data_IF_527350148317
#
_entry.id   IF_527350148317
#
_cell.length_a   1.000
_cell.length_b   1.000
_cell.length_c   1.000
_cell.angle_alpha   90.00
_cell.angle_beta   90.00
_cell.angle_gamma   90.00
#
_symmetry.space_group_name_H-M   'P 1'
#
loop_
_entity.id
_entity.type
_entity.pdbx_description
1 polymer ?
#
# COMPACT_ATOMS: atom_id res chain seq x y z
N UNK A 1 9.40 7.30 3.05
CA UNK A 1 7.98 8.44 2.74
C UNK A 1 7.54 8.78 0.93
N UNK A 2 8.28 9.70 0.64
CA UNK A 2 8.29 10.23 -0.73
C UNK A 2 7.84 9.40 -2.03
N UNK A 3 9.06 8.25 -2.00
CA UNK A 3 8.60 7.24 -2.76
C UNK A 3 7.43 6.47 -2.88
N UNK A 4 7.32 5.99 -1.75
CA UNK A 4 5.25 5.11 -1.71
C UNK A 4 4.36 5.89 -2.20
N UNK A 5 4.57 7.49 -2.05
CA UNK A 5 3.63 8.29 -2.32
C UNK A 5 3.18 8.10 -3.77
N UNK A 6 4.95 8.11 -4.62
CA UNK A 6 4.90 8.00 -5.68
C UNK A 6 4.30 7.15 -6.42
N UNK A 7 4.48 6.13 -5.91
CA UNK A 7 4.18 4.71 -6.37
C UNK A 7 2.66 4.42 -6.26
N UNK A 8 2.19 5.01 -4.91
CA UNK A 8 0.60 5.01 -4.78
C UNK A 8 -0.51 6.34 -5.90
N UNK A 9 0.28 7.34 -6.23
CA UNK A 9 -0.28 8.26 -6.96
C UNK A 9 -0.49 6.86 -8.86
N UNK A 10 0.73 6.11 -8.81
CA UNK A 10 0.86 5.90 -9.97
C UNK A 10 -0.21 5.02 -10.25
N UNK A 11 -0.35 3.79 -8.88
CA UNK A 11 -1.01 2.86 -9.22
C UNK A 11 -2.55 3.29 -9.06
N UNK A 12 -2.56 4.38 -8.60
CA UNK A 12 -4.58 4.99 -8.54
C UNK A 12 -4.68 5.12 -10.22
N UNK A 13 -3.89 6.35 -10.51
CA UNK A 13 -4.10 6.56 -11.80
C UNK A 13 -4.05 5.43 -12.87
N UNK A 14 -3.48 4.43 -12.80
CA UNK A 14 -3.44 3.34 -13.80
C UNK A 14 -4.98 2.58 -13.64
N UNK A 15 -5.78 2.79 -12.65
CA UNK A 15 -7.19 1.88 -12.50
C UNK A 15 -8.34 2.62 -13.51
N UNK A 16 -8.76 1.59 -14.02
CA UNK A 16 -9.65 1.81 -15.19
C UNK A 16 -10.71 3.32 -15.17
N UNK A 17 -11.41 2.59 -14.04
CA UNK A 17 -12.46 3.93 -13.85
C UNK A 17 -11.95 5.13 -13.41
N UNK A 18 -11.14 5.44 -13.24
CA UNK A 18 -10.67 7.10 -12.95
C UNK A 18 -10.24 7.33 -14.24
N UNK A 19 -11.12 8.17 -14.52
CA UNK A 19 -11.13 9.44 -15.78
C UNK A 19 -10.48 10.77 -15.80
N UNK A 20 -10.11 11.47 -14.61
CA UNK A 20 -9.85 12.72 -14.21
C UNK A 20 -8.28 12.31 -13.53
N UNK A 21 -7.41 13.45 -13.61
CA UNK A 21 -5.92 13.39 -12.64
C UNK A 21 -6.64 14.00 -11.56
N UNK A 22 -6.24 13.61 -10.69
CA UNK A 22 -6.09 13.88 -9.02
C UNK A 22 -4.68 13.89 -8.46
N UNK A 23 -4.91 14.88 -8.03
CA UNK A 23 -3.30 15.19 -6.67
C UNK A 23 -3.45 15.20 -5.71
N UNK A 24 -2.44 15.13 -4.90
CA UNK A 24 -2.62 14.66 -3.67
C UNK A 24 -2.20 15.91 -2.97
N UNK A 25 -3.60 16.22 -1.37
CA UNK A 25 -3.86 17.61 -0.79
C UNK A 25 -3.51 17.27 0.87
N UNK A 26 -2.86 16.43 0.76
CA UNK A 26 -2.64 16.00 2.08
C UNK A 26 -2.12 14.65 2.65
N UNK A 27 -1.20 14.09 3.40
CA UNK A 27 -0.64 13.25 3.96
C UNK A 27 -1.41 13.00 5.57
N UNK A 28 -2.65 12.12 5.73
CA UNK A 28 -2.81 11.68 7.05
C UNK A 28 -1.91 11.22 8.04
N UNK A 29 -1.15 9.49 7.41
CA UNK A 29 -0.41 8.71 8.45
C UNK A 29 0.93 8.51 7.47
N UNK A 30 1.78 8.55 7.84
CA UNK A 30 3.05 7.62 6.73
C UNK A 30 3.80 6.68 7.96
N UNK A 31 3.73 5.86 8.27
CA UNK A 31 4.94 4.93 8.64
C UNK A 31 5.48 3.89 7.97
N UNK A 32 7.02 4.20 8.38
CA UNK A 32 7.97 3.38 7.63
C UNK A 32 8.00 2.17 8.56
N UNK A 33 8.17 0.23 7.90
CA UNK A 33 9.20 -0.18 9.33
C UNK A 33 9.61 -0.92 8.25
N UNK A 34 10.79 -0.98 9.02
CA UNK A 34 12.41 -1.89 8.43
C UNK A 34 11.88 -3.55 8.53
N UNK A 35 12.47 -4.02 7.39
CA UNK A 35 12.23 -5.70 7.18
C UNK A 35 13.73 -5.90 6.48
N UNK A 36 13.78 -7.26 6.46
CA UNK A 36 15.24 -7.75 5.93
C UNK A 36 14.89 -7.88 4.11
N UNK A 37 14.01 -7.92 3.53
CA UNK A 37 13.74 -7.99 2.51
C UNK A 37 13.37 -6.08 1.58
N UNK A 38 13.11 -5.36 2.84
CA UNK A 38 13.45 -3.83 2.49
C UNK A 38 12.39 -3.39 3.49
N UNK A 39 12.17 -1.98 3.25
CA UNK A 39 10.94 -1.13 3.71
C UNK A 39 9.55 -1.48 3.52
N UNK A 40 8.73 -1.64 4.62
CA UNK A 40 7.18 -1.84 4.14
C UNK A 40 6.99 0.12 4.48
N UNK A 41 6.39 0.58 3.84
CA UNK A 41 5.31 1.62 3.80
C UNK A 41 4.38 2.02 3.56
N UNK A 42 3.29 2.26 4.82
CA UNK A 42 2.10 2.18 4.85
C UNK A 42 1.40 3.70 4.99
N UNK A 43 0.41 4.21 3.88
CA UNK A 43 0.48 5.77 3.51
C UNK A 43 -0.89 6.01 4.15
N UNK A 44 -1.52 6.20 4.96
CA UNK A 44 -3.15 7.11 4.18
C UNK A 44 -2.87 8.95 4.40
N UNK A 45 -3.60 9.00 3.25
CA UNK A 45 -3.44 10.21 1.92
C UNK A 45 -4.70 10.52 1.41
N UNK A 46 -5.04 11.77 0.79
CA UNK A 46 -6.34 12.72 0.42
C UNK A 46 -5.98 13.19 -0.84
N UNK A 47 -6.56 12.88 -1.84
CA UNK A 47 -6.57 12.80 -3.41
C UNK A 47 -7.80 14.07 -3.18
N UNK A 48 -7.69 15.12 -4.63
CA UNK A 48 -8.53 15.74 -5.07
C UNK A 48 -8.41 16.03 -6.41
N UNK A 49 -9.73 16.17 -6.77
CA UNK A 49 -10.08 16.42 -8.21
C UNK A 49 -9.09 17.42 -9.12
N UNK A 50 -8.40 17.56 -10.33
CA UNK A 50 -7.88 18.50 -10.79
C UNK A 50 -8.73 18.76 -12.07
N UNK A 51 -8.01 20.06 -12.62
CA UNK A 51 -8.74 20.06 -14.15
C UNK A 51 -8.38 19.51 -15.25
N UNK A 52 -7.82 18.46 -14.62
CA UNK A 52 -6.93 17.68 -16.08
C UNK A 52 -7.22 16.55 -16.37
N UNK A 53 -7.32 15.68 -17.83
CA UNK A 53 -7.91 14.28 -17.55
C UNK A 53 -6.71 13.10 -17.12
N UNK A 54 -7.00 12.30 -16.81
CA UNK A 54 -5.75 11.15 -16.31
C UNK A 54 -4.29 11.06 -17.07
N UNK A 55 -4.62 11.22 -17.73
CA UNK A 55 -3.56 10.96 -19.09
C UNK A 55 -2.36 12.09 -19.15
N UNK A 56 -2.86 13.23 -18.40
CA UNK A 56 -2.29 14.37 -17.94
C UNK A 56 -2.02 14.60 -16.68
N UNK A 57 -2.05 13.66 -15.79
CA UNK A 57 -1.74 13.64 -14.06
C UNK A 57 -0.52 13.78 -13.81
N UNK A 58 0.18 13.59 -14.39
CA UNK A 58 2.05 14.15 -14.06
C UNK A 58 2.06 15.89 -14.67
N UNK A 59 1.49 16.48 -15.14
CA UNK A 59 2.07 17.75 -15.96
C UNK A 59 1.73 18.78 -14.59
N UNK A 60 2.22 19.45 -14.30
CA UNK A 60 2.63 20.67 -13.59
C UNK A 60 1.32 21.51 -13.54
N UNK A 61 0.83 21.76 -14.88
CA UNK A 61 -0.25 22.58 -14.84
C UNK A 61 -1.73 22.37 -14.50
N UNK A 62 -1.90 21.00 -14.17
CA UNK A 62 -2.75 20.69 -13.59
C UNK A 62 -3.13 20.82 -12.13
N UNK A 63 -3.81 21.69 -11.92
CA UNK A 63 -4.91 22.87 -10.76
C UNK A 63 -5.33 21.63 -10.21
N UNK A 64 -5.42 21.31 -8.67
CA UNK A 64 -6.98 21.15 -8.15
C UNK A 64 -8.05 21.91 -7.77
N UNK A 65 -8.85 21.25 -8.70
CA UNK A 65 -10.57 22.09 -8.24
C UNK A 65 -10.71 22.24 -6.98
N UNK A 66 -11.34 23.35 -6.30
CA UNK A 66 -11.93 24.03 -5.30
C UNK A 66 -12.90 22.36 -5.00
N UNK A 67 -14.07 22.55 -5.68
CA UNK A 67 -15.23 21.50 -5.49
C UNK A 67 -14.99 20.41 -6.37
N UNK A 68 -13.40 19.98 -6.27
CA UNK A 68 -12.77 18.80 -7.25
C UNK A 68 -13.27 17.24 -6.08
N UNK A 69 -14.07 16.56 -6.97
CA UNK A 69 -13.98 15.10 -5.33
C UNK A 69 -12.87 14.80 -5.16
N UNK A 70 -13.37 14.46 -3.72
CA UNK A 70 -12.27 14.02 -2.46
C UNK A 70 -12.10 12.62 -2.30
N UNK A 71 -11.14 12.20 -2.25
CA UNK A 71 -10.65 10.86 -1.99
C UNK A 71 -9.78 10.67 -0.88
N UNK A 72 -10.13 9.93 -0.10
CA UNK A 72 -9.16 9.15 0.75
C UNK A 72 -8.41 8.05 0.74
N UNK A 73 -7.07 7.16 0.81
CA UNK A 73 -6.59 6.74 0.18
C UNK A 73 -5.56 5.86 1.06
N UNK A 74 -5.64 4.40 0.99
CA UNK A 74 -4.70 3.55 2.10
C UNK A 74 -4.13 3.29 0.61
N UNK A 75 -2.28 3.10 0.92
CA UNK A 75 -1.31 2.59 -0.01
C UNK A 75 -0.46 1.82 1.26
N UNK A 76 -0.35 0.37 0.81
CA UNK A 76 0.60 -0.32 1.39
C UNK A 76 2.06 -0.27 0.23
N UNK A 77 3.22 -0.58 0.59
CA UNK A 77 4.07 -0.62 -0.07
C UNK A 77 5.29 -1.53 0.28
N UNK A 78 5.77 -2.20 -0.47
CA UNK A 78 6.66 -2.74 -0.34
C UNK A 78 8.22 -2.23 -1.06
N UNK A 79 8.81 -1.74 -0.18
CA UNK A 79 10.09 -1.03 -0.99
C UNK A 79 11.84 -2.05 -0.88
N UNK A 80 12.00 -3.17 -1.82
CA UNK A 80 13.20 -3.70 -1.47
C UNK A 80 14.56 -2.62 -1.71
N UNK A 81 15.67 -3.66 -1.78
CA UNK A 81 16.79 -2.95 -2.20
C UNK A 81 16.56 -1.87 -3.23
N UNK A 82 17.37 -0.26 -3.11
CA UNK A 82 16.82 0.03 -4.78
C UNK A 82 16.05 0.75 -5.12
N UNK A 83 15.01 0.94 -3.85
CA UNK A 83 13.65 1.70 -4.37
C UNK A 83 12.34 0.54 -4.97
N UNK A 84 13.10 -0.62 -5.70
CA UNK A 84 12.71 -1.72 -6.05
C UNK A 84 11.03 -1.92 -5.58
N UNK A 85 10.49 -2.09 -6.04
CA UNK A 85 8.73 -2.15 -5.45
C UNK A 85 8.39 -3.68 -5.92
N UNK A 86 8.51 -4.49 -4.56
CA UNK A 86 8.35 -5.60 -4.64
C UNK A 86 6.94 -6.24 -4.07
N UNK A 87 5.91 -5.40 -3.84
CA UNK A 87 4.73 -5.29 -3.33
C UNK A 87 4.20 -4.24 -3.35
N UNK A 88 2.85 -4.09 -3.33
CA UNK A 88 1.63 -2.64 -3.25
C UNK A 88 0.43 -3.54 -3.55
N UNK A 89 -0.63 -2.21 -2.70
CA UNK A 89 -2.09 -2.35 -2.75
C UNK A 89 -1.99 -0.83 -2.49
N UNK A 90 -3.27 -0.08 -3.29
CA UNK A 90 -3.81 0.60 -3.04
C UNK A 90 -5.14 0.82 -2.99
N UNK A 91 -5.82 1.93 -2.38
CA UNK A 91 -7.36 1.36 -2.14
C UNK A 91 -7.27 2.76 -1.85
N UNK A 92 -8.46 3.07 -2.44
CA UNK A 92 -9.01 4.73 -2.72
C UNK A 92 -10.56 4.91 -2.99
N UNK A 93 -11.68 4.25 -2.36
CA UNK A 93 -12.86 4.24 -2.11
C UNK A 93 -13.89 5.13 -2.86
N UNK A 94 -14.62 5.30 -3.33
CA UNK A 94 -15.82 5.87 -3.90
C UNK A 94 -16.29 6.32 -2.84
N UNK A 95 -16.98 7.82 -2.35
CA UNK A 95 -17.78 7.71 -0.90
C UNK A 95 -19.11 6.42 -0.96
N UNK A 96 -19.38 5.94 -2.16
CA UNK A 96 -20.74 5.13 -1.93
C UNK A 96 -19.74 3.66 -1.38
N UNK A 97 -19.17 3.52 -1.47
CA UNK A 97 -18.41 2.19 -1.45
C UNK A 97 -17.76 1.98 -0.34
N UNK A 98 -17.53 3.18 0.29
CA UNK A 98 -17.28 2.74 1.98
C UNK A 98 -17.96 2.43 2.72
N UNK A 99 -19.29 2.24 2.51
CA UNK A 99 -20.18 1.05 3.03
C UNK A 99 -20.39 -0.46 3.09
N UNK A 100 -19.40 -0.54 1.88
CA UNK A 100 -19.73 -2.41 1.32
C UNK A 100 -17.86 -2.94 2.11
N UNK A 101 -16.85 -2.10 2.06
CA UNK A 101 -15.78 -3.13 2.31
C UNK A 101 -15.38 -3.32 3.65
N UNK A 102 -14.86 -4.41 4.20
CA UNK A 102 -14.46 -4.57 5.47
C UNK A 102 -13.31 -4.03 5.86
N UNK A 103 -12.96 -3.32 6.72
CA UNK A 103 -11.58 -2.64 7.10
C UNK A 103 -10.84 -4.29 7.02
N UNK A 104 -11.19 -5.07 7.43
CA UNK A 104 -9.99 -6.62 7.94
C UNK A 104 -9.70 -7.19 6.34
N UNK A 105 -10.67 -6.69 5.44
CA UNK A 105 -10.06 -7.47 4.19
C UNK A 105 -8.77 -6.83 3.62
N UNK A 106 -8.54 -5.06 3.93
CA UNK A 106 -7.68 -3.91 3.51
C UNK A 106 -6.51 -4.56 4.29
N UNK A 107 -6.38 -4.60 5.54
CA UNK A 107 -5.20 -4.90 6.49
C UNK A 107 -4.96 -6.22 6.11
N UNK A 108 -5.69 -7.19 5.55
CA UNK A 108 -5.39 -8.57 5.14
C UNK A 108 -4.26 -8.28 3.95
N UNK A 109 -4.61 -7.54 2.86
CA UNK A 109 -3.98 -7.26 1.58
C UNK A 109 -2.58 -6.56 1.89
N UNK A 110 -2.71 -5.75 3.13
CA UNK A 110 -1.86 -4.62 3.82
C UNK A 110 -0.22 -5.56 4.14
N UNK A 111 -0.78 -6.93 5.46
CA UNK A 111 -0.16 -7.52 5.77
C UNK A 111 0.25 -8.26 4.78
N UNK A 112 -0.01 -9.22 3.69
CA UNK A 112 0.61 -9.51 2.36
C UNK A 112 1.48 -8.74 1.11
N UNK A 113 1.17 -7.67 1.57
CA UNK A 113 2.41 -6.45 0.95
C UNK A 113 3.61 -6.58 1.79
N UNK A 114 3.27 -6.25 2.93
CA UNK A 114 4.20 -6.52 3.85
C UNK A 114 5.43 -7.34 4.02
N UNK A 115 4.57 -8.69 3.84
CA UNK A 115 5.30 -9.95 3.66
C UNK A 115 6.55 -10.36 2.36
N UNK A 116 6.16 -9.06 1.13
CA UNK A 116 6.90 -9.29 -0.05
C UNK A 116 8.13 -9.50 -0.13
N UNK A 117 8.59 -9.99 -0.91
CA UNK A 117 10.17 -10.85 -1.02
C UNK A 117 10.99 -11.48 0.63
N UNK A 118 10.12 -11.33 1.55
CA UNK A 118 10.89 -11.90 2.60
C UNK A 118 10.68 -13.14 2.59
N UNK A 119 11.65 -14.19 2.49
CA UNK A 119 11.84 -15.70 2.98
C UNK A 119 10.64 -16.31 3.41
N UNK A 120 9.90 -16.91 3.49
CA UNK A 120 9.05 -17.81 4.02
C UNK A 120 9.92 -19.11 5.08
N UNK A 121 10.99 -19.39 4.91
CA UNK A 121 11.80 -19.71 5.98
C UNK A 121 12.50 -19.39 6.98
N UNK A 122 12.66 -17.68 6.84
CA UNK A 122 12.86 -16.53 7.52
C UNK A 122 12.12 -16.59 9.10
N UNK A 123 10.81 -16.98 9.06
CA UNK A 123 10.25 -17.31 10.37
C UNK A 123 10.60 -18.43 11.11
N UNK A 124 11.72 -18.21 12.55
CA UNK A 124 12.45 -18.86 13.10
C UNK A 124 10.73 -19.34 14.05
N UNK A 125 10.05 -20.20 13.74
CA UNK A 125 9.32 -20.74 14.73
C UNK A 125 10.00 -21.34 15.97
N UNK A 126 9.97 -20.54 17.43
CA UNK A 126 11.02 -21.57 18.40
C UNK A 126 9.44 -22.58 18.52
N UNK A 127 10.24 -23.74 19.15
CA UNK A 127 9.43 -25.18 18.73
C UNK A 127 9.77 -26.13 18.07
N UNK A 128 10.00 -26.00 16.67
CA UNK A 128 10.22 -26.93 15.71
C UNK A 128 11.16 -28.45 16.11
N UNK A 129 11.66 -28.40 16.94
CA UNK A 129 12.68 -29.66 17.63
C UNK A 129 11.97 -29.78 19.07
N UNK A 130 11.11 -29.81 19.51
CA UNK A 130 10.28 -30.57 20.69
C UNK A 130 10.16 -31.75 20.84
N UNK A 131 10.73 -33.18 21.20
CA UNK A 131 10.27 -34.13 21.18
C UNK A 131 10.69 -35.15 20.52
N UNK A 132 11.81 -35.64 20.11
CA UNK A 132 11.93 -37.15 20.12
C UNK A 132 11.65 -37.60 21.45
N UNK A 133 10.84 -38.97 21.41
CA UNK A 133 10.69 -39.78 22.22
C UNK A 133 11.47 -40.62 22.56
N UNK A 134 12.46 -40.37 24.03
CA UNK A 134 13.38 -41.71 24.51
C UNK A 134 12.20 -42.91 24.29
N UNK A 135 12.83 -43.90 23.70
CA UNK A 135 12.61 -45.38 23.43
C UNK A 135 13.46 -45.62 25.35
N UNK A 136 12.50 -46.26 25.62
CA UNK A 136 12.87 -47.35 26.74
C UNK A 136 13.60 -48.23 26.66
N UNK A 137 14.92 -48.11 27.16
CA UNK A 137 15.79 -49.31 27.04
C UNK A 137 14.62 -50.45 27.96
N UNK A 138 15.08 -51.64 27.53
CA UNK A 138 14.89 -52.92 28.30
C UNK A 138 14.99 -53.18 29.52
#
# INVERSE_FOLDING_TARGET
QRRGLQVALEEFHKHPPVQWAFQETGVDSAVDTHFPAGIFVRLEFKLQQTSCRKRDWKKPECKVRPNGRKRKCLACIKLGSEGKVLGRMVHCPIETQVLREPEEHQETQCIRVQRAGEDPHSFYFPGQFAFSKALPHS
#
